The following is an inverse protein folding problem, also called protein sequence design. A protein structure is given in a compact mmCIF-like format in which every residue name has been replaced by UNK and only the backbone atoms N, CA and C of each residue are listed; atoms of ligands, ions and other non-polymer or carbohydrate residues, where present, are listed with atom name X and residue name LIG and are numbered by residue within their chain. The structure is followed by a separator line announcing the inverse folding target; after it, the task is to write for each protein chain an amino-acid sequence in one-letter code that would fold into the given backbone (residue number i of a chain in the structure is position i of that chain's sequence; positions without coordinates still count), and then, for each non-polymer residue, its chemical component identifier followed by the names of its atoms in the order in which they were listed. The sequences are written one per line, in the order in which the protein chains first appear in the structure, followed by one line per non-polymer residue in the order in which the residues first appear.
data_IF_953659553519
#
_entry.id   IF_953659553519
#
_cell.length_a   1.000
_cell.length_b   1.000
_cell.length_c   1.000
_cell.angle_alpha   90.00
_cell.angle_beta   90.00
_cell.angle_gamma   90.00
#
_symmetry.space_group_name_H-M   'P 1'
#
loop_
_entity.id
_entity.type
_entity.pdbx_description
1 polymer ?
#
# COMPACT_ATOMS: atom_id res chain seq x y z
N UNK A 1 6.46 -12.06 -14.32
CA UNK A 1 6.14 -13.48 -14.32
C UNK A 1 5.89 -13.90 -15.36
N UNK A 2 5.59 -15.42 -15.87
CA UNK A 2 4.75 -16.32 -16.51
C UNK A 2 3.32 -16.18 -17.44
N UNK A 3 2.99 -15.54 -18.25
CA UNK A 3 2.21 -15.31 -18.24
C UNK A 3 0.82 -16.44 -18.33
N UNK A 4 -0.27 -15.97 -17.45
CA UNK A 4 -0.84 -16.77 -16.74
C UNK A 4 -0.89 -17.35 -15.73
N UNK A 5 0.64 -17.10 -14.92
CA UNK A 5 0.53 -17.84 -13.44
C UNK A 5 0.05 -17.04 -12.46
N UNK A 6 -1.51 -17.61 -12.21
CA UNK A 6 -2.07 -17.11 -11.33
C UNK A 6 -1.87 -17.09 -9.80
N UNK A 7 -1.21 -18.19 -9.47
CA UNK A 7 -1.08 -18.65 -8.17
C UNK A 7 0.89 -18.08 -8.15
N UNK A 8 1.70 -17.89 -8.88
CA UNK A 8 2.79 -16.82 -8.71
C UNK A 8 2.34 -15.59 -8.63
N UNK A 9 1.26 -14.64 -9.24
CA UNK A 9 0.82 -13.81 -9.35
C UNK A 9 0.60 -13.33 -7.41
N UNK A 10 -0.71 -13.93 -7.06
CA UNK A 10 -1.14 -13.85 -5.78
C UNK A 10 0.23 -14.43 -4.63
N UNK A 11 1.21 -15.04 -5.17
CA UNK A 11 2.49 -15.20 -4.44
C UNK A 11 3.25 -14.31 -4.01
N UNK A 12 3.26 -13.59 -5.33
CA UNK A 12 4.46 -12.11 -5.70
C UNK A 12 4.00 -11.05 -4.76
N UNK A 13 1.98 -11.05 -5.01
CA UNK A 13 1.42 -10.01 -4.16
C UNK A 13 1.13 -9.73 -2.99
N UNK A 14 1.43 -11.18 -2.05
CA UNK A 14 1.19 -11.67 -0.66
C UNK A 14 2.95 -11.42 -0.39
N UNK A 15 4.64 -11.52 -1.03
CA UNK A 15 5.22 -11.53 -0.63
C UNK A 15 5.60 -10.83 0.84
N UNK A 16 5.13 -9.56 0.63
CA UNK A 16 5.20 -9.01 2.22
C UNK A 16 4.52 -9.21 3.33
N UNK A 17 3.72 -10.30 3.18
CA UNK A 17 2.78 -10.39 4.50
C UNK A 17 3.48 -11.89 5.32
N UNK A 18 2.86 -12.31 6.04
CA UNK A 18 3.50 -13.65 6.80
C UNK A 18 3.16 -15.07 5.75
N UNK A 19 3.83 -15.83 5.75
CA UNK A 19 4.03 -16.78 4.63
C UNK A 19 2.74 -17.68 4.89
N UNK A 20 2.23 -17.86 6.25
CA UNK A 20 1.31 -18.57 6.80
C UNK A 20 -0.18 -18.18 6.34
N UNK A 21 -0.40 -16.71 6.22
CA UNK A 21 -1.66 -15.96 4.93
C UNK A 21 -1.73 -16.90 3.61
N UNK A 22 -0.49 -16.66 3.35
CA UNK A 22 -0.72 -17.47 1.53
C UNK A 22 -1.00 -18.80 1.91
N UNK A 23 -0.21 -19.59 2.63
CA UNK A 23 -0.87 -20.94 2.99
C UNK A 23 -2.30 -21.06 3.47
N UNK A 24 -2.90 -20.01 4.52
CA UNK A 24 -4.21 -20.35 5.01
C UNK A 24 -5.39 -19.96 3.05
N UNK A 25 -4.67 -18.93 2.83
CA UNK A 25 -5.56 -18.51 1.35
C UNK A 25 -5.60 -19.66 0.67
N UNK A 26 -4.30 -20.41 0.20
CA UNK A 26 -3.98 -21.55 -0.94
C UNK A 26 -4.99 -22.34 -0.46
N UNK A 27 -4.77 -22.79 1.14
CA UNK A 27 -5.61 -24.17 1.03
C UNK A 27 -7.33 -24.12 1.73
N UNK A 28 -7.33 -22.54 1.44
CA UNK A 28 -8.81 -22.19 1.97
C UNK A 28 -9.93 -22.27 1.15
N UNK A 29 -11.18 -22.69 1.11
CA UNK A 29 -12.47 -22.83 0.25
C UNK A 29 -13.08 -21.76 -0.51
N UNK A 30 -12.24 -20.31 -0.61
CA UNK A 30 -12.01 -19.43 -1.34
C UNK A 30 -11.12 -19.15 -2.40
N UNK A 31 -9.77 -20.30 -2.75
CA UNK A 31 -8.92 -20.24 -3.29
C UNK A 31 -9.05 -20.27 -5.16
N UNK A 32 -10.32 -21.06 -5.82
CA UNK A 32 -11.05 -20.65 -6.79
C UNK A 32 -11.05 -19.39 -7.05
N UNK A 33 -11.96 -18.25 -5.94
CA UNK A 33 -12.03 -17.31 -6.02
C UNK A 33 -10.67 -16.45 -6.61
N UNK A 34 -9.63 -16.10 -5.57
CA UNK A 34 -8.59 -15.91 -5.70
C UNK A 34 -7.73 -15.99 -6.60
N UNK A 35 -7.82 -17.40 -7.39
CA UNK A 35 -7.41 -17.68 -8.94
C UNK A 35 -7.82 -16.82 -9.75
N UNK A 36 -8.94 -16.57 -9.73
CA UNK A 36 -9.34 -16.31 -11.05
C UNK A 36 -9.37 -14.19 -10.70
N UNK A 37 -8.95 -14.45 -9.11
CA UNK A 37 -8.60 -12.83 -9.11
C UNK A 37 -7.56 -12.28 -9.70
N UNK A 38 -6.73 -13.34 -9.81
CA UNK A 38 -5.00 -12.84 -9.74
C UNK A 38 -4.86 -11.94 -10.81
N UNK A 39 -5.48 -12.35 -12.40
CA UNK A 39 -4.79 -11.02 -13.01
C UNK A 39 -4.78 -10.08 -12.75
N UNK A 40 -6.08 -9.65 -11.82
CA UNK A 40 -6.21 -8.15 -11.21
C UNK A 40 -5.32 -7.45 -10.23
N UNK A 41 -4.67 -8.39 -9.76
CA UNK A 41 -3.06 -7.71 -9.03
C UNK A 41 -2.09 -7.68 -9.07
N UNK A 42 -1.87 -8.14 -10.56
CA UNK A 42 -0.66 -8.48 -11.21
C UNK A 42 0.11 -6.83 -11.59
N UNK A 43 -0.59 -6.08 -11.45
CA UNK A 43 0.33 -4.51 -11.40
C UNK A 43 0.46 -4.12 -10.62
N UNK A 44 -0.29 -4.76 -9.56
CA UNK A 44 0.13 -4.10 -7.71
C UNK A 44 1.22 -5.09 -7.45
N UNK A 45 1.25 -6.46 -7.69
CA UNK A 45 2.77 -7.39 -7.62
C UNK A 45 3.78 -6.74 -8.36
N UNK A 46 3.66 -6.50 -9.44
CA UNK A 46 4.61 -5.25 -9.98
C UNK A 46 5.20 -4.52 -9.73
N UNK A 47 4.12 -3.46 -8.97
CA UNK A 47 4.52 -1.80 -8.72
C UNK A 47 5.62 -2.31 -7.28
N UNK A 48 5.01 -3.63 -6.11
CA UNK A 48 5.63 -4.14 -5.15
C UNK A 48 6.77 -4.34 -5.38
N UNK A 49 7.14 -5.15 -6.30
CA UNK A 49 7.91 -5.58 -6.94
C UNK A 49 9.38 -4.55 -6.96
N UNK A 50 8.65 -3.47 -7.83
CA UNK A 50 9.50 -2.26 -8.17
C UNK A 50 9.73 -1.29 -7.06
N UNK A 51 9.13 -1.29 -6.33
CA UNK A 51 9.40 -0.33 -5.23
C UNK A 51 10.57 -0.87 -4.25
N UNK A 52 11.21 -2.40 -4.51
CA UNK A 52 11.56 -3.08 -3.96
C UNK A 52 13.46 -2.95 -4.93
N UNK A 53 13.17 -2.80 -5.59
CA UNK A 53 14.45 -3.07 -6.81
C UNK A 53 15.62 -2.16 -6.88
N UNK A 54 15.57 -1.09 -5.81
CA UNK A 54 16.57 -0.34 -5.35
C UNK A 54 16.15 0.84 -4.47
N UNK A 55 16.92 1.30 -3.51
CA UNK A 55 16.65 2.48 -2.00
C UNK A 55 15.69 3.07 -2.66
N UNK A 56 14.54 3.27 -1.96
CA UNK A 56 13.24 4.52 -2.20
C UNK A 56 13.71 5.49 -2.57
N UNK A 57 14.42 5.97 -1.94
CA UNK A 57 15.16 7.80 -2.26
C UNK A 57 15.71 7.65 -4.01
N UNK A 58 16.36 6.72 -4.36
CA UNK A 58 16.65 6.57 -5.49
C UNK A 58 15.24 6.80 -6.47
N UNK A 59 14.49 5.56 -6.43
CA UNK A 59 12.79 5.17 -7.22
C UNK A 59 12.45 6.09 -7.16
N UNK A 60 12.34 7.18 -6.33
CA UNK A 60 11.41 8.23 -6.17
C UNK A 60 11.96 9.61 -6.19
N UNK A 61 13.25 9.61 -6.16
CA UNK A 61 13.83 11.06 -6.99
C UNK A 61 13.01 11.79 -7.71
N UNK A 62 12.17 11.64 -8.49
CA UNK A 62 11.53 12.60 -9.37
C UNK A 62 10.44 13.21 -8.90
N UNK A 63 9.96 12.57 -7.81
CA UNK A 63 8.63 13.03 -7.05
C UNK A 63 8.49 14.52 -6.22
N UNK A 64 8.41 15.14 -7.06
CA UNK A 64 8.61 16.88 -6.91
C UNK A 64 7.21 17.16 -5.82
N UNK A 65 6.19 16.74 -6.39
CA UNK A 65 4.60 17.50 -5.33
C UNK A 65 5.12 17.26 -3.77
N UNK A 66 5.12 18.27 -3.38
CA UNK A 66 4.45 18.22 -2.14
C UNK A 66 3.35 16.74 -1.26
N UNK A 67 3.73 16.04 -0.76
CA UNK A 67 3.49 14.39 -0.73
C UNK A 67 2.91 14.73 1.34
N UNK A 68 1.56 14.25 1.38
CA UNK A 68 1.16 14.19 2.34
C UNK A 68 1.12 12.70 2.69
N UNK A 69 1.55 11.70 3.68
CA UNK A 69 1.00 10.27 4.18
C UNK A 69 0.48 10.11 5.11
N UNK A 70 -0.94 9.81 4.75
CA UNK A 70 -2.21 9.55 6.13
C UNK A 70 -2.02 8.34 6.87
N UNK A 71 -2.21 8.55 8.24
CA UNK A 71 -1.59 7.20 9.30
C UNK A 71 -2.96 7.63 9.96
N UNK A 72 -3.72 5.91 10.32
CA UNK A 72 -4.94 6.06 11.18
C UNK A 72 -4.13 6.21 12.33
N UNK A 73 -4.94 7.17 13.42
CA UNK A 73 -4.58 7.89 15.18
C UNK A 73 -4.24 6.40 15.78
N UNK A 74 -4.98 5.07 15.37
CA UNK A 74 -4.88 3.82 16.15
C UNK A 74 -4.62 3.12 15.00
N UNK A 75 -3.35 3.01 13.83
CA UNK A 75 -2.58 2.12 13.07
C UNK A 75 -1.71 0.78 14.00
N UNK A 76 -1.94 0.12 13.48
CA UNK A 76 -0.67 -1.04 14.17
C UNK A 76 0.64 -0.76 13.91
N UNK A 77 1.96 -1.36 14.57
CA UNK A 77 3.00 -0.44 14.71
C UNK A 77 3.55 -0.55 12.85
N UNK A 78 3.54 -1.53 12.53
CA UNK A 78 4.46 -1.58 10.91
C UNK A 78 3.99 -0.60 9.99
N UNK A 79 2.67 -0.07 10.21
CA UNK A 79 1.77 1.30 9.18
C UNK A 79 2.72 2.44 9.44
N UNK A 80 2.75 2.88 11.20
CA UNK A 80 3.71 3.60 11.42
C UNK A 80 5.13 3.72 10.81
N UNK A 81 6.37 2.95 10.98
CA UNK A 81 7.21 2.25 10.36
C UNK A 81 7.26 2.48 8.48
N UNK A 82 6.14 2.18 7.83
CA UNK A 82 5.72 2.03 6.78
C UNK A 82 5.61 3.89 5.94
N UNK A 83 4.70 4.39 6.67
CA UNK A 83 4.89 5.91 6.51
C UNK A 83 5.97 6.67 7.17
N UNK A 84 6.39 6.59 8.14
CA UNK A 84 8.18 7.08 8.30
C UNK A 84 9.25 6.91 7.07
N UNK A 85 9.17 5.47 6.60
CA UNK A 85 9.97 5.21 5.61
C UNK A 85 9.05 6.07 4.28
N UNK A 86 8.32 6.28 3.74
CA UNK A 86 7.92 7.14 2.99
C UNK A 86 8.39 8.50 2.94
N UNK A 87 8.14 8.79 4.07
CA UNK A 87 8.85 10.86 4.53
C UNK A 87 10.11 10.64 4.23
N UNK A 88 10.47 9.74 4.87
CA UNK A 88 12.13 10.19 4.76
C UNK A 88 12.68 9.65 3.22
N UNK A 89 12.30 9.29 2.48
CA UNK A 89 12.13 8.74 1.10
C UNK A 89 12.45 10.06 0.02
N UNK A 90 11.10 10.54 0.14
CA UNK A 90 10.43 11.87 -0.43
C UNK A 90 11.46 13.06 -0.39
N UNK A 91 11.18 13.97 -0.80
CA UNK A 91 11.75 15.36 -0.84
C UNK A 91 11.14 16.37 -0.18
N UNK A 92 9.92 16.49 -0.10
CA UNK A 92 8.98 17.14 0.23
C UNK A 92 7.48 16.27 0.52
N UNK A 93 7.79 15.75 1.61
CA UNK A 93 6.81 15.06 2.39
C UNK A 93 6.30 15.19 3.77
N UNK A 94 5.32 15.02 4.12
CA UNK A 94 5.13 15.01 5.92
C UNK A 94 3.75 13.92 6.24
N UNK A 95 3.90 13.67 7.32
CA UNK A 95 2.91 12.86 8.04
C UNK A 95 2.09 13.49 8.45
N UNK A 96 0.54 13.13 7.96
CA UNK A 96 -0.40 13.33 9.23
C UNK A 96 -1.18 12.63 9.68
N UNK A 97 -2.24 12.43 10.84
CA UNK A 97 -3.09 11.48 10.98
C UNK A 97 -4.33 11.10 11.41
N UNK A 98 -5.22 10.85 10.68
CA UNK A 98 -6.75 10.65 10.05
C UNK A 98 -6.93 9.74 11.76
N UNK A 99 -8.31 9.92 11.91
CA UNK A 99 -9.19 9.32 12.84
C UNK A 99 -9.34 7.59 12.56
N UNK A 100 -9.11 6.86 12.84
CA UNK A 100 -9.05 5.70 12.53
C UNK A 100 -8.06 4.33 13.54
N UNK A 101 -8.35 3.37 13.15
CA UNK A 101 -8.01 1.79 13.33
C UNK A 101 -7.97 0.89 12.93
N UNK A 102 -6.62 0.03 12.69
CA UNK A 102 -6.20 -0.73 11.92
C UNK A 102 -6.03 -0.29 10.53
N UNK A 103 -6.60 -1.26 9.92
CA UNK A 103 -6.94 -0.72 7.91
C UNK A 103 -7.79 0.27 8.04
N UNK A 104 -8.92 0.73 8.90
CA UNK A 104 -9.84 1.23 8.68
C UNK A 104 -10.02 2.98 8.88
N UNK A 105 -11.01 3.88 8.40
CA UNK A 105 -11.47 5.12 8.42
C UNK A 105 -12.64 5.49 8.31
N UNK A 106 -13.46 6.13 9.14
CA UNK A 106 -14.52 6.84 8.48
C UNK A 106 -14.44 7.56 7.43
N UNK A 107 -15.21 7.44 6.49
CA UNK A 107 -15.08 8.09 5.13
C UNK A 107 -15.17 9.66 5.07
N UNK A 108 -15.82 10.47 6.37
CA UNK A 108 -15.86 11.49 6.56
C UNK A 108 -14.88 12.20 7.03
N UNK A 109 -14.26 11.35 8.23
CA UNK A 109 -12.30 11.67 8.78
C UNK A 109 -11.78 11.75 7.60
N UNK A 110 -11.76 10.86 6.57
CA UNK A 110 -10.68 10.77 5.46
C UNK A 110 -10.65 11.89 4.23
N UNK A 111 -12.41 12.21 4.45
CA UNK A 111 -12.51 13.47 3.47
C UNK A 111 -12.16 15.62 3.92
N UNK A 112 -12.66 14.95 4.89
CA UNK A 112 -12.31 16.07 5.83
C UNK A 112 -10.26 16.52 5.97
N UNK A 113 -9.74 15.00 6.05
CA UNK A 113 -8.11 15.08 5.87
C UNK A 113 -7.60 15.70 4.61
N UNK A 114 -8.16 15.30 3.47
CA UNK A 114 -7.62 15.25 2.18
C UNK A 114 -8.11 16.72 1.90
N UNK A 115 -8.89 17.40 1.70
CA UNK A 115 -9.51 18.72 1.85
C UNK A 115 -8.94 19.62 2.47
N UNK A 116 -8.23 19.79 3.66
CA UNK A 116 -7.03 20.41 4.23
C UNK A 116 -5.54 21.21 3.37
N UNK A 117 -5.48 19.17 2.22
CA UNK A 117 -4.58 19.49 1.27
C UNK A 117 -4.79 19.74 -0.06
N UNK A 118 -5.93 20.10 -0.41
CA UNK A 118 -6.55 20.23 -1.71
C UNK A 118 -6.27 22.18 -1.96
N UNK A 119 -5.89 22.11 -3.42
CA UNK A 119 -6.04 24.09 -3.15
C UNK A 119 -7.21 24.42 -3.26
N UNK A 120 -7.78 24.98 -2.29
CA UNK A 120 -8.62 26.05 -2.05
C UNK A 120 -8.49 27.35 -3.39
N UNK A 121 -10.18 26.90 -3.88
CA UNK A 121 -10.50 27.71 -4.96
C UNK A 121 -11.00 28.95 -4.21
N UNK A 122 -10.17 29.86 -5.08
CA UNK A 122 -10.47 31.64 -4.34
C UNK A 122 -11.89 32.12 -4.36
#
# INVERSE_FOLDING_TARGET
MAAGDREGTLRLFMAGMPPEWFEAMRTGPQWPLFERMAPTVEADAEALTWTQSAPRKQLWSAITAPTVVLLGTSAVPFFAEAADSIVESLASAERAEVPGSGHGWQPADLAAALARYLPQEG
#
